data_IF_793891791080
#
_entry.id   IF_793891791080
#
_cell.length_a   1.000
_cell.length_b   1.000
_cell.length_c   1.000
_cell.angle_alpha   90.00
_cell.angle_beta   90.00
_cell.angle_gamma   90.00
#
_symmetry.space_group_name_H-M   'P 1'
#
loop_
_entity.id
_entity.type
_entity.pdbx_description
1 polymer ?
#
# COMPACT_ATOMS: atom_id res chain seq x y z
N UNK A 1 -4.21 37.67 55.17
CA UNK A 1 -4.98 36.81 54.15
C UNK A 1 -4.40 37.28 52.49
N UNK A 2 -3.54 37.16 52.06
CA UNK A 2 -3.16 37.11 50.60
C UNK A 2 -1.82 36.28 50.48
N UNK A 3 -1.04 35.94 51.26
CA UNK A 3 -0.15 34.46 51.08
C UNK A 3 -0.82 33.25 50.24
N UNK A 4 -2.05 33.10 50.45
CA UNK A 4 -2.59 31.66 49.37
C UNK A 4 -2.63 32.46 47.38
N UNK A 5 -2.56 33.47 47.32
CA UNK A 5 -3.05 34.12 46.10
C UNK A 5 -1.22 33.93 45.54
N UNK A 6 -0.73 34.45 45.95
CA UNK A 6 0.97 34.49 45.96
C UNK A 6 1.84 32.93 45.47
N UNK A 7 1.09 32.39 46.19
CA UNK A 7 0.96 30.27 46.10
C UNK A 7 0.72 29.85 45.26
N UNK A 8 -0.66 30.39 44.73
CA UNK A 8 -1.30 29.84 43.08
C UNK A 8 -0.67 30.42 41.81
N UNK A 9 -0.40 31.74 42.01
CA UNK A 9 0.37 32.47 40.63
C UNK A 9 1.61 31.64 40.83
N UNK A 10 2.61 31.42 41.59
CA UNK A 10 3.82 30.21 41.51
C UNK A 10 3.39 29.20 40.83
N UNK A 11 2.42 28.83 41.82
CA UNK A 11 2.03 27.04 40.84
C UNK A 11 1.15 27.75 39.19
N UNK A 12 0.60 28.10 39.10
CA UNK A 12 -0.29 28.36 37.56
C UNK A 12 1.45 29.03 36.70
N UNK A 13 2.54 29.63 37.43
CA UNK A 13 3.53 29.99 36.54
C UNK A 13 4.50 28.61 36.23
N UNK A 14 4.53 27.85 37.11
CA UNK A 14 5.27 27.06 36.70
C UNK A 14 4.38 25.66 36.23
N UNK A 15 3.28 25.75 35.56
CA UNK A 15 2.16 24.88 34.68
C UNK A 15 2.45 25.35 32.89
N UNK A 16 2.50 26.63 33.24
CA UNK A 16 2.77 27.44 31.73
C UNK A 16 4.08 26.98 31.28
N UNK A 17 5.09 26.98 31.93
CA UNK A 17 6.34 26.35 31.37
C UNK A 17 6.77 24.99 30.89
N UNK A 18 5.80 23.88 31.31
CA UNK A 18 6.24 22.55 31.15
C UNK A 18 4.74 22.35 30.02
N UNK A 19 5.11 23.15 28.68
CA UNK A 19 4.73 22.73 27.15
C UNK A 19 6.02 22.54 26.76
N UNK A 20 6.69 21.68 27.38
CA UNK A 20 7.69 21.00 26.25
C UNK A 20 6.08 20.49 25.30
N UNK A 21 6.81 20.87 23.78
CA UNK A 21 6.02 20.20 22.78
C UNK A 21 6.67 18.35 22.81
N UNK A 22 6.25 17.41 24.27
CA UNK A 22 6.31 16.38 24.29
C UNK A 22 5.18 16.05 22.87
N UNK A 23 5.71 15.58 21.61
CA UNK A 23 4.67 15.08 20.62
C UNK A 23 4.32 13.50 21.49
N UNK A 24 3.02 13.73 22.28
CA UNK A 24 2.16 12.57 22.69
C UNK A 24 2.12 12.25 21.21
N UNK A 25 2.90 10.58 21.30
CA UNK A 25 2.75 9.83 20.58
C UNK A 25 1.71 8.76 21.62
N UNK A 26 0.21 9.44 21.58
CA UNK A 26 -1.01 8.64 21.27
C UNK A 26 -0.77 7.24 21.71
N UNK A 27 -0.97 6.41 22.45
CA UNK A 27 -1.16 5.03 21.97
C UNK A 27 -2.20 4.55 20.82
N UNK A 28 -2.29 5.05 20.19
CA UNK A 28 -3.12 5.13 19.33
C UNK A 28 -2.27 4.96 17.70
N UNK A 29 -1.47 4.84 17.45
CA UNK A 29 -0.45 4.99 16.24
C UNK A 29 0.56 3.62 16.67
N UNK A 30 0.29 2.58 17.28
CA UNK A 30 0.87 1.23 17.22
C UNK A 30 -0.04 -0.18 15.70
N UNK A 31 0.62 0.73 14.70
CA UNK A 31 -0.08 0.01 13.75
C UNK A 31 0.20 -1.37 13.61
N UNK A 32 -0.59 -2.68 13.70
CA UNK A 32 -0.02 -3.81 13.59
C UNK A 32 0.17 -4.77 12.94
N UNK A 33 0.38 -3.77 11.21
CA UNK A 33 0.78 -4.46 10.30
C UNK A 33 2.21 -4.06 9.74
N UNK A 34 3.18 -4.97 9.73
CA UNK A 34 4.08 -4.65 9.29
C UNK A 34 4.93 -3.98 8.48
N UNK A 35 5.76 -2.87 8.67
CA UNK A 35 6.24 -2.13 7.80
C UNK A 35 6.62 -3.05 6.38
N UNK A 36 5.78 -2.24 5.43
CA UNK A 36 5.89 -2.76 4.14
C UNK A 36 7.41 -2.81 3.36
N UNK A 37 8.16 -2.42 4.20
CA UNK A 37 9.68 -2.14 3.56
C UNK A 37 10.69 -3.42 4.29
N UNK A 38 9.53 -4.19 5.04
CA UNK A 38 10.93 -4.91 6.28
C UNK A 38 10.01 -6.01 5.28
N UNK A 39 9.45 -6.00 4.41
CA UNK A 39 9.48 -7.49 3.32
C UNK A 39 10.35 -7.32 2.62
N UNK A 40 11.43 -8.43 3.26
CA UNK A 40 12.73 -9.14 2.55
C UNK A 40 12.51 -9.80 1.52
N UNK A 41 11.61 -9.31 -0.04
CA UNK A 41 12.07 -10.24 -1.05
C UNK A 41 12.40 -9.12 -2.37
N UNK A 42 14.13 -9.73 -2.79
CA UNK A 42 15.00 -9.29 -3.07
C UNK A 42 14.36 -8.30 -4.55
N UNK A 43 12.86 -8.58 -5.30
CA UNK A 43 12.41 -8.37 -6.40
C UNK A 43 11.14 -7.50 -5.79
N UNK A 44 11.26 -6.97 -4.65
CA UNK A 44 10.17 -6.23 -4.08
C UNK A 44 11.17 -4.22 -4.62
N UNK A 45 10.44 -3.39 -5.33
CA UNK A 45 11.10 -2.57 -5.58
C UNK A 45 10.86 -1.47 -4.57
N UNK A 46 10.25 -1.65 -3.23
CA UNK A 46 9.97 -0.94 -2.02
C UNK A 46 11.63 -0.39 -1.88
N UNK A 47 12.33 -1.29 -1.48
CA UNK A 47 13.63 -0.99 -1.11
C UNK A 47 14.58 -0.49 -2.35
N UNK A 48 14.23 -0.42 -3.39
CA UNK A 48 14.97 0.30 -4.42
C UNK A 48 14.41 1.85 -4.34
N UNK A 49 15.09 2.56 -4.44
CA UNK A 49 14.87 4.52 -4.47
C UNK A 49 13.36 5.08 -5.17
N UNK A 50 12.70 4.29 -6.14
CA UNK A 50 11.49 4.66 -6.80
C UNK A 50 10.07 4.39 -6.27
N UNK A 51 10.50 3.72 -5.27
CA UNK A 51 8.91 3.51 -4.17
C UNK A 51 9.04 4.44 -2.72
N UNK A 52 7.78 5.71 -3.52
CA UNK A 52 8.18 7.05 -1.71
C UNK A 52 7.06 6.04 -0.90
N UNK A 53 7.44 5.58 0.25
CA UNK A 53 6.70 5.20 0.78
C UNK A 53 6.21 6.27 2.17
N UNK A 54 5.01 6.89 2.36
CA UNK A 54 5.31 7.35 3.99
C UNK A 54 3.66 6.96 5.07
N UNK A 55 3.99 6.53 6.00
CA UNK A 55 3.03 6.55 7.04
C UNK A 55 2.16 7.90 7.96
N UNK A 56 0.84 7.94 7.61
CA UNK A 56 0.64 9.39 8.48
C UNK A 56 -0.22 8.60 9.50
N UNK A 57 -1.23 9.91 10.15
CA UNK A 57 -1.81 10.11 11.29
C UNK A 57 -2.82 8.48 11.38
N UNK A 58 -2.62 7.90 11.74
CA UNK A 58 -4.19 7.07 12.18
C UNK A 58 -3.74 5.70 11.44
N UNK A 59 -2.17 5.29 10.74
CA UNK A 59 -1.64 4.38 10.31
C UNK A 59 -2.42 4.64 8.60
N UNK A 60 -2.61 5.45 8.28
CA UNK A 60 -2.78 5.90 6.68
C UNK A 60 -1.48 5.78 6.01
N UNK A 61 -1.55 4.77 5.38
CA UNK A 61 -0.23 4.23 4.11
C UNK A 61 -0.59 5.21 2.81
N UNK A 62 0.68 5.56 2.37
CA UNK A 62 0.41 6.24 0.85
C UNK A 62 2.05 5.62 0.50
N UNK A 63 1.92 4.80 -0.48
CA UNK A 63 2.92 4.51 -1.79
C UNK A 63 2.92 4.69 -3.15
N UNK A 64 3.45 5.15 -3.36
CA UNK A 64 3.54 6.08 -4.95
C UNK A 64 4.96 5.51 -5.33
N UNK A 65 4.80 5.03 -6.69
CA UNK A 65 6.08 4.99 -7.73
C UNK A 65 6.15 6.38 -8.39
N UNK A 66 7.34 6.49 -8.64
CA UNK A 66 8.01 7.35 -9.51
C UNK A 66 7.72 7.67 -10.67
N UNK A 67 8.18 8.16 -11.87
CA UNK A 67 7.92 8.05 -13.07
C UNK A 67 8.10 6.55 -13.84
N UNK A 68 6.84 5.82 -13.79
CA UNK A 68 6.98 4.57 -14.25
C UNK A 68 6.13 4.54 -15.10
N UNK A 69 6.24 3.06 -16.32
CA UNK A 69 5.35 2.82 -17.29
C UNK A 69 4.30 2.17 -16.81
N UNK A 70 4.24 1.42 -15.54
CA UNK A 70 2.77 0.31 -14.93
C UNK A 70 3.49 0.10 -13.65
N UNK A 71 2.26 0.32 -12.50
CA UNK A 71 2.54 0.13 -11.55
C UNK A 71 1.94 -1.84 -11.04
N UNK A 72 2.03 -2.31 -10.56
CA UNK A 72 1.49 -3.41 -10.14
C UNK A 72 1.94 -4.25 -8.94
N UNK A 73 0.98 -5.12 -8.67
CA UNK A 73 0.50 -5.95 -7.25
C UNK A 73 0.76 -7.32 -8.07
N UNK A 74 1.70 -8.03 -7.68
CA UNK A 74 1.44 -9.48 -8.09
C UNK A 74 1.02 -10.63 -6.19
N UNK A 75 0.38 -11.29 -6.91
CA UNK A 75 -0.49 -12.67 -5.89
C UNK A 75 -0.43 -13.66 -6.25
N UNK A 76 -0.72 -14.69 -5.57
CA UNK A 76 -1.23 -16.15 -6.22
C UNK A 76 -2.58 -16.69 -5.82
N UNK A 77 -3.24 -16.73 -6.59
CA UNK A 77 -4.45 -17.33 -6.54
C UNK A 77 -5.28 -18.20 -5.37
N UNK A 78 -4.12 -19.01 -5.41
CA UNK A 78 -4.11 -19.90 -3.90
C UNK A 78 -4.27 -18.65 -2.54
N UNK A 79 -4.14 -18.31 -2.50
CA UNK A 79 -3.97 -16.96 -1.20
C UNK A 79 -5.10 -15.80 -1.38
N UNK A 80 -6.05 -16.08 -2.37
CA UNK A 80 -7.18 -15.19 -2.87
C UNK A 80 -8.31 -15.77 -2.84
N UNK A 81 -9.17 -14.62 -2.67
CA UNK A 81 -10.60 -15.12 -2.51
C UNK A 81 -11.52 -15.21 -4.21
N UNK A 82 -10.54 -15.10 -5.37
CA UNK A 82 -10.42 -15.39 -6.48
C UNK A 82 -10.22 -16.35 -7.10
N UNK A 83 -11.26 -17.30 -7.78
CA UNK A 83 -11.11 -18.82 -8.63
C UNK A 83 -9.50 -18.45 -9.46
N UNK A 84 -9.16 -19.50 -9.37
CA UNK A 84 -7.78 -19.51 -10.81
C UNK A 84 -8.96 -19.91 -11.92
N UNK A 85 -8.41 -19.18 -13.18
CA UNK A 85 -9.14 -18.88 -14.34
C UNK A 85 -8.67 -20.49 -14.76
N UNK A 86 -9.91 -21.28 -15.35
CA UNK A 86 -9.84 -22.80 -15.61
C UNK A 86 -8.56 -23.16 -16.89
N UNK A 87 -8.05 -21.74 -17.39
CA UNK A 87 -7.23 -22.21 -18.58
C UNK A 87 -5.74 -21.24 -18.04
N UNK A 88 -5.29 -21.46 -16.94
CA UNK A 88 -4.57 -20.57 -16.48
C UNK A 88 -2.99 -21.23 -16.65
N UNK A 89 -1.95 -21.14 -16.73
CA UNK A 89 -1.13 -21.83 -16.89
C UNK A 89 -0.24 -22.54 -15.28
N UNK A 90 0.10 -21.19 -14.70
CA UNK A 90 -0.02 -21.14 -13.42
C UNK A 90 -0.98 -20.69 -12.37
N UNK A 91 -1.08 -20.31 -11.21
CA UNK A 91 -1.52 -19.71 -10.27
C UNK A 91 -0.83 -18.33 -10.10
N UNK A 92 0.23 -17.52 -10.70
CA UNK A 92 0.76 -16.51 -10.54
C UNK A 92 0.23 -15.33 -11.59
N UNK A 93 -0.38 -14.34 -10.43
CA UNK A 93 -1.24 -13.19 -11.42
C UNK A 93 -0.92 -11.78 -10.90
N UNK A 94 -1.56 -10.72 -11.79
CA UNK A 94 -1.24 -9.43 -11.66
C UNK A 94 -1.93 -8.43 -11.65
N UNK A 95 -2.41 -7.97 -10.56
CA UNK A 95 -3.51 -6.86 -10.61
C UNK A 95 -2.36 -5.34 -10.99
N UNK A 96 -2.77 -5.06 -12.50
CA UNK A 96 -2.01 -4.30 -13.30
C UNK A 96 -2.86 -2.41 -13.30
N UNK A 97 -2.34 -1.72 -13.32
CA UNK A 97 -2.41 -0.20 -13.66
C UNK A 97 -3.03 0.29 -15.17
N UNK A 98 -2.46 -0.70 -16.58
CA UNK A 98 -2.83 -0.28 -17.30
C UNK A 98 -2.93 -1.59 -18.12
N UNK A 99 -3.37 -1.60 -19.35
CA UNK A 99 -3.33 -2.28 -20.65
C UNK A 99 -2.62 -2.23 -21.36
N UNK A 100 -1.95 -1.01 -21.61
CA UNK A 100 -0.81 -0.41 -22.30
C UNK A 100 0.31 -1.20 -22.08
N UNK A 101 1.13 -2.47 -23.06
CA UNK A 101 2.30 -3.12 -22.95
C UNK A 101 3.40 -2.63 -23.38
N UNK A 102 2.94 -0.97 -23.87
CA UNK A 102 3.90 -0.29 -24.82
C UNK A 102 4.78 0.21 -23.86
N UNK A 103 6.06 -0.05 -24.72
CA UNK A 103 7.61 0.79 -23.87
C UNK A 103 7.54 1.68 -24.24
N UNK A 104 6.87 2.37 -25.45
CA UNK A 104 7.58 3.40 -25.82
C UNK A 104 6.28 4.52 -25.40
N UNK A 105 5.67 4.00 -24.70
CA UNK A 105 3.97 4.78 -24.67
C UNK A 105 4.50 5.92 -23.42
N UNK A 106 3.99 6.87 -22.99
CA UNK A 106 4.59 7.76 -22.08
C UNK A 106 4.42 7.52 -21.15
N UNK A 107 5.20 7.56 -19.95
CA UNK A 107 4.81 7.13 -18.56
C UNK A 107 3.69 7.47 -17.86
N UNK A 108 2.94 6.99 -17.46
CA UNK A 108 1.39 7.36 -16.73
C UNK A 108 1.77 8.14 -15.76
N UNK A 109 0.16 8.98 -15.07
CA UNK A 109 0.58 9.47 -13.93
C UNK A 109 0.64 8.79 -12.72
N UNK A 110 1.44 8.69 -11.59
CA UNK A 110 1.99 8.77 -10.41
C UNK A 110 0.57 7.64 -9.64
N UNK A 111 0.33 6.86 -9.23
CA UNK A 111 -0.86 5.97 -8.57
C UNK A 111 -0.23 6.16 -7.49
N UNK A 112 -1.17 6.14 -6.14
CA UNK A 112 -0.72 5.63 -4.95
C UNK A 112 -1.62 4.57 -4.77
N UNK A 113 -0.99 3.56 -4.42
CA UNK A 113 -1.18 1.49 -4.50
C UNK A 113 -2.35 1.55 -3.64
N UNK A 114 -2.59 2.34 -2.22
CA UNK A 114 -2.90 1.96 -1.23
C UNK A 114 -4.57 2.13 -1.69
N UNK A 115 -4.33 3.43 -2.43
CA UNK A 115 -5.85 3.96 -2.53
C UNK A 115 -6.44 3.11 -3.34
N UNK A 116 -5.61 2.99 -4.65
CA UNK A 116 -5.99 2.17 -6.20
C UNK A 116 -6.14 1.08 -5.86
N UNK A 117 -5.27 -0.40 -5.37
CA UNK A 117 -5.82 -0.95 -5.30
C UNK A 117 -6.35 -1.67 -4.07
N UNK A 118 -7.43 -0.33 -3.09
CA UNK A 118 -7.56 -0.85 -2.00
C UNK A 118 -6.89 -1.84 -0.72
N UNK A 119 -5.68 -1.89 -0.74
CA UNK A 119 -4.47 -2.25 -0.27
C UNK A 119 -5.09 -2.26 1.44
N UNK A 120 -5.50 -3.33 1.87
CA UNK A 120 -5.66 -3.20 3.60
C UNK A 120 -4.76 -4.62 4.25
N UNK A 121 -4.40 -4.06 5.66
CA UNK A 121 -4.24 -4.70 6.32
C UNK A 121 -4.78 -5.38 7.17
N UNK A 122 -4.82 -7.09 7.24
CA UNK A 122 -5.70 -7.72 7.88
C UNK A 122 -4.17 -9.15 8.56
N UNK A 123 -4.84 -9.55 10.07
CA UNK A 123 -3.60 -10.75 10.32
C UNK A 123 -2.06 -10.50 10.07
N UNK A 124 -1.35 -9.02 9.97
CA UNK A 124 -0.42 -8.59 10.16
C UNK A 124 -0.21 -9.11 8.52
N UNK A 125 -0.40 -9.24 7.45
CA UNK A 125 -0.66 -9.25 6.35
C UNK A 125 -1.59 -8.40 5.79
N UNK A 126 -0.67 -8.26 3.86
CA UNK A 126 -1.36 -6.94 3.16
C UNK A 126 -2.26 -8.32 2.32
N UNK A 127 -3.37 -7.72 1.96
CA UNK A 127 -3.97 -7.80 0.75
C UNK A 127 -4.50 -6.23 0.09
N UNK A 128 -4.67 -7.14 -1.28
CA UNK A 128 -5.42 -6.17 -2.54
C UNK A 128 -6.93 -6.37 -2.44
N UNK A 129 -8.55 -5.34 -2.40
CA UNK A 129 -9.65 -5.81 -2.33
C UNK A 129 -10.02 -4.87 -3.57
N UNK A 130 -9.24 -3.66 -4.47
CA UNK A 130 -9.73 -3.05 -5.46
C UNK A 130 -8.91 -3.68 -7.14
N UNK A 131 -9.54 -4.20 -7.92
CA UNK A 131 -8.91 -4.68 -9.22
C UNK A 131 -9.66 -2.99 -10.18
N UNK A 132 -8.74 -2.22 -10.56
CA UNK A 132 -9.32 -0.98 -11.18
C UNK A 132 -9.64 -1.71 -12.68
N UNK A 133 -8.39 -2.06 -12.79
CA UNK A 133 -8.76 -2.64 -14.74
C UNK A 133 -9.32 -4.21 -14.96
N UNK A 134 -8.84 -4.94 -13.80
CA UNK A 134 -8.69 -6.50 -13.26
C UNK A 134 -7.77 -7.20 -13.44
N UNK A 135 -7.23 -8.06 -13.33
CA UNK A 135 -6.50 -9.06 -13.50
C UNK A 135 -5.41 -10.37 -14.76
N UNK A 136 -4.33 -10.13 -14.69
CA UNK A 136 -3.42 -10.24 -16.09
C UNK A 136 -3.30 -11.75 -15.11
N UNK A 137 -3.25 -12.53 -15.73
CA UNK A 137 -2.74 -13.84 -16.09
C UNK A 137 -2.13 -14.47 -16.68
N UNK A 138 -1.01 -15.92 -17.06
CA UNK A 138 -0.72 -16.56 -18.19
C UNK A 138 -1.54 -17.46 -18.31
N UNK A 139 -2.01 -17.76 -20.02
CA UNK A 139 -3.36 -18.77 -20.45
C UNK A 139 -2.15 -19.92 -20.69
N UNK A 140 -2.46 -21.03 -21.27
CA UNK A 140 -1.34 -22.29 -21.28
C UNK A 140 -0.05 -21.90 -22.69
N UNK A 141 -0.82 -21.05 -23.48
CA UNK A 141 0.21 -20.64 -24.46
C UNK A 141 1.00 -19.39 -23.83
N UNK A 142 1.18 -19.42 -22.75
CA UNK A 142 2.31 -18.90 -21.95
C UNK A 142 1.92 -16.60 -22.31
N UNK A 143 0.87 -16.50 -23.58
CA UNK A 143 0.05 -15.31 -23.30
C UNK A 143 -0.81 -14.73 -22.36
N UNK A 144 -0.37 -13.68 -22.14
CA UNK A 144 -1.08 -12.39 -21.15
C UNK A 144 -2.46 -12.73 -21.55
N UNK A 145 -3.19 -13.16 -20.80
CA UNK A 145 -5.01 -13.09 -20.31
C UNK A 145 -5.73 -11.77 -19.53
N UNK A 146 -6.49 -11.84 -19.62
CA UNK A 146 -7.19 -10.55 -18.65
C UNK A 146 -8.67 -10.98 -17.99
N UNK A 147 -8.42 -10.90 -16.84
CA UNK A 147 -10.31 -11.68 -16.20
C UNK A 147 -10.82 -10.65 -15.15
N UNK A 148 -12.45 -10.57 -14.63
CA UNK A 148 -12.27 -9.14 -13.60
C UNK A 148 -12.15 -7.81 -14.10
N UNK A 149 -12.70 -7.77 -15.03
CA UNK A 149 -12.38 -6.57 -15.93
C UNK A 149 -13.94 -5.31 -15.39
N UNK A 150 -14.52 -3.92 -14.99
CA UNK A 150 -15.39 -3.80 -14.52
C UNK A 150 -15.39 -4.14 -12.98
N UNK A 151 -15.07 -4.46 -12.49
CA UNK A 151 -14.77 -4.47 -10.68
C UNK A 151 -15.44 -5.56 -10.69
N UNK A 152 -15.53 -6.48 -11.30
CA UNK A 152 -15.83 -7.85 -10.85
C UNK A 152 -15.23 -8.60 -9.59
N UNK A 153 -14.58 -8.65 -9.04
CA UNK A 153 -13.85 -8.86 -7.87
C UNK A 153 -13.69 -7.71 -6.99
N UNK A 154 -14.24 -6.92 -7.10
CA UNK A 154 -13.72 -5.74 -6.15
C UNK A 154 -14.46 -6.41 -4.76
N UNK A 155 -13.99 -6.12 -4.03
CA UNK A 155 -14.26 -6.40 -2.50
C UNK A 155 -13.58 -7.77 -2.21
N UNK A 156 -13.15 -8.64 -3.29
CA UNK A 156 -12.42 -10.06 -2.79
C UNK A 156 -11.35 -9.57 -2.08
N UNK A 157 -10.58 -10.52 -1.61
CA UNK A 157 -9.30 -10.52 -0.71
C UNK A 157 -8.29 -10.64 -1.97
N UNK A 158 -6.96 -10.19 -2.36
CA UNK A 158 -5.71 -11.58 -2.59
C UNK A 158 -4.66 -10.51 -1.71
N UNK A 159 -4.32 -11.91 -1.07
CA UNK A 159 -2.80 -11.71 -0.38
C UNK A 159 -1.69 -11.23 -1.32
N UNK A 160 -1.10 -9.87 -1.01
CA UNK A 160 0.06 -8.94 -2.28
C UNK A 160 0.82 -10.20 -1.55
N UNK A 161 1.99 -10.25 -2.72
CA UNK A 161 3.20 -10.65 -2.48
C UNK A 161 4.35 -9.92 -2.87
N UNK A 162 3.83 -8.86 -3.90
CA UNK A 162 5.14 -8.47 -4.49
C UNK A 162 4.38 -6.75 -5.10
N UNK A 163 5.22 -5.46 -4.63
CA UNK A 163 4.58 -4.50 -5.43
C UNK A 163 5.54 -4.12 -6.01
N UNK A 164 5.30 -3.81 -7.19
CA UNK A 164 6.47 -3.88 -7.94
C UNK A 164 6.10 -2.08 -9.27
N UNK A 165 6.84 -0.99 -9.52
CA UNK A 165 6.92 -0.51 -10.47
C UNK A 165 7.63 -0.96 -11.43
N UNK A 166 7.41 -0.10 -12.90
CA UNK A 166 8.61 -0.39 -13.93
C UNK A 166 8.82 0.59 -14.69
N UNK A 167 10.22 0.85 -14.66
CA UNK A 167 10.43 2.05 -15.07
C UNK A 167 10.43 2.34 -16.68
N UNK A 168 10.47 2.95 -17.19
CA UNK A 168 11.52 3.53 -18.33
C UNK A 168 12.34 2.74 -18.45
N UNK A 169 13.11 1.93 -19.46
CA UNK A 169 14.43 1.70 -19.42
C UNK A 169 15.40 3.10 -20.02
#
# INVERSE_FOLDING_TARGET
MNWFIFLSIILVSFFQEGYCCMKIRRSVDICDCPDIRDRDDNRNEINKTELWYTEGPGCARNLSCGIHYRTFLAFNFHESEIPIPDDAADPFALIISTLEEDYDAPPGPTVNMFSYYGIICENKDWYATIYPIGIRYYGPDYNGKFVGGGGEFNGLKSRVWLFKCKNPL
#
